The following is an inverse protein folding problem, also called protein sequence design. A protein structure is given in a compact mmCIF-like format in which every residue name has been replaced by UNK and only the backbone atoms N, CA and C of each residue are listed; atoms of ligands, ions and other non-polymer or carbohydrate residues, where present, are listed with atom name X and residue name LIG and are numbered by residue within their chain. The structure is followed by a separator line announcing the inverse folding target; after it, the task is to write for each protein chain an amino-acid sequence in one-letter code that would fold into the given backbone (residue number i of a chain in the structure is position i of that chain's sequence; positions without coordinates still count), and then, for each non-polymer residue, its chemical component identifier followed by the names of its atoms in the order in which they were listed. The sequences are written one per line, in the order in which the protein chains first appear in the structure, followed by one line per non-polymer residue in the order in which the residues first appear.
data_IF_335476873958
#
_entry.id   IF_335476873958
#
_cell.length_a   1.000
_cell.length_b   1.000
_cell.length_c   1.000
_cell.angle_alpha   90.00
_cell.angle_beta   90.00
_cell.angle_gamma   90.00
#
_symmetry.space_group_name_H-M   'P 1'
#
loop_
_entity.id
_entity.type
_entity.pdbx_description
1 polymer ?
#
# COMPACT_ATOMS: atom_id res chain seq x y z
N UNK A 1 6.42 -9.32 -13.67
CA UNK A 1 5.99 -8.46 -12.28
C UNK A 1 7.06 -7.77 -11.72
N UNK A 2 6.82 -6.06 -11.42
CA UNK A 2 7.17 -4.97 -11.14
C UNK A 2 6.96 -3.89 -10.41
N UNK A 3 8.05 -3.87 -8.85
CA UNK A 3 7.81 -3.52 -8.24
C UNK A 3 7.90 -1.82 -8.00
N UNK A 4 6.95 -0.87 -7.57
CA UNK A 4 7.15 -0.09 -7.69
C UNK A 4 6.68 0.88 -6.15
N UNK A 5 7.44 1.99 -6.00
CA UNK A 5 7.53 2.86 -4.74
C UNK A 5 6.69 3.67 -4.65
N UNK A 6 6.42 4.04 -3.55
CA UNK A 6 5.09 5.49 -3.71
C UNK A 6 5.61 6.53 -3.90
N UNK A 7 4.44 7.38 -4.03
CA UNK A 7 5.00 8.84 -4.75
C UNK A 7 4.78 9.67 -3.18
N UNK A 8 4.82 9.36 -2.23
CA UNK A 8 4.98 10.14 -0.98
C UNK A 8 6.46 9.95 -0.32
N UNK A 9 7.64 8.88 -1.54
CA UNK A 9 9.15 8.45 -0.86
C UNK A 9 9.87 9.96 -1.29
N UNK A 10 9.23 10.73 -1.91
CA UNK A 10 10.71 11.98 -2.12
C UNK A 10 10.47 12.89 -0.56
N UNK A 11 11.77 12.22 0.16
CA UNK A 11 12.26 13.24 1.38
C UNK A 11 13.26 12.14 1.59
N UNK A 12 14.67 12.49 2.32
CA UNK A 12 15.52 12.47 3.27
C UNK A 12 15.64 11.27 4.36
N UNK A 13 14.52 9.81 4.03
CA UNK A 13 14.53 9.23 5.10
C UNK A 13 14.09 8.00 4.17
N UNK A 14 15.01 6.63 4.60
CA UNK A 14 14.73 5.68 3.47
C UNK A 14 13.81 5.16 3.22
N UNK A 15 12.93 4.45 2.10
CA UNK A 15 11.84 3.77 2.02
C UNK A 15 11.89 2.74 2.61
N UNK A 16 10.61 2.53 3.37
CA UNK A 16 10.46 0.74 3.90
C UNK A 16 9.62 0.23 3.52
N UNK A 17 8.87 0.20 2.31
CA UNK A 17 7.74 -0.67 1.53
C UNK A 17 7.89 -0.10 -0.37
N UNK A 18 7.73 -1.31 -0.84
CA UNK A 18 7.54 -1.29 -2.10
C UNK A 18 6.35 -1.91 -2.37
N UNK A 19 5.42 -2.12 -3.33
CA UNK A 19 4.46 -3.22 -4.02
C UNK A 19 4.44 -3.27 -5.32
N UNK A 20 4.17 -4.86 -5.70
CA UNK A 20 3.79 -5.27 -6.94
C UNK A 20 2.41 -5.84 -7.49
N UNK A 21 2.60 -5.61 -8.49
CA UNK A 21 0.85 -5.73 -9.34
C UNK A 21 1.70 -6.82 -9.97
N UNK A 22 0.74 -8.01 -10.41
CA UNK A 22 1.37 -8.52 -11.45
C UNK A 22 1.09 -8.07 -12.97
N UNK A 23 2.02 -8.04 -13.90
CA UNK A 23 1.70 -7.62 -15.07
C UNK A 23 0.66 -8.82 -15.76
N UNK A 24 -0.33 -7.92 -16.29
CA UNK A 24 -1.29 -8.50 -17.06
C UNK A 24 -2.74 -8.58 -16.08
N UNK A 25 -2.48 -8.32 -15.15
CA UNK A 25 -3.70 -7.90 -14.09
C UNK A 25 -5.12 -8.72 -14.48
N UNK A 26 -4.99 -10.20 -13.71
CA UNK A 26 -6.33 -10.79 -13.38
C UNK A 26 -6.75 -10.52 -12.50
N UNK A 27 -7.97 -10.18 -12.45
CA UNK A 27 -8.69 -9.76 -11.10
C UNK A 27 -8.27 -10.49 -10.06
N UNK A 28 -7.90 -11.51 -9.82
CA UNK A 28 -7.79 -12.26 -8.20
C UNK A 28 -5.90 -12.69 -8.20
N UNK A 29 -4.84 -12.11 -8.86
CA UNK A 29 -3.86 -12.44 -8.53
C UNK A 29 -2.96 -11.12 -7.51
N UNK A 30 -2.81 -12.04 -6.39
CA UNK A 30 -2.05 -11.88 -5.18
C UNK A 30 -1.22 -10.23 -5.19
N UNK A 31 -1.63 -9.07 -4.41
CA UNK A 31 -0.44 -8.01 -3.99
C UNK A 31 0.31 -8.34 -3.65
N UNK A 32 1.85 -8.42 -4.20
CA UNK A 32 2.76 -8.10 -3.42
C UNK A 32 3.49 -6.89 -2.70
N UNK A 33 4.40 -7.30 -1.25
CA UNK A 33 4.85 -5.83 -0.45
C UNK A 33 5.73 -6.56 -0.28
N UNK A 34 6.89 -5.85 -0.18
CA UNK A 34 8.53 -6.00 0.66
C UNK A 34 9.02 -4.38 1.10
N UNK A 35 10.00 -4.70 1.94
CA UNK A 35 10.87 -3.54 1.95
C UNK A 35 11.52 -3.52 0.88
N UNK A 36 11.62 -1.97 0.60
CA UNK A 36 12.91 -1.43 -0.02
C UNK A 36 14.28 -1.58 0.21
N UNK A 37 15.03 -0.88 1.70
CA UNK A 37 15.73 -1.50 1.62
C UNK A 37 16.21 -2.56 1.93
N UNK A 38 15.83 -3.76 1.77
CA UNK A 38 15.73 -5.06 1.75
C UNK A 38 15.39 -6.06 -0.05
N UNK A 39 15.73 -5.99 -0.82
CA UNK A 39 15.00 -6.08 -1.97
C UNK A 39 15.01 -7.80 -2.19
N UNK A 40 15.98 -8.36 -1.71
CA UNK A 40 16.20 -9.90 -1.64
C UNK A 40 15.48 -10.37 0.03
N UNK A 41 14.78 -9.81 0.70
CA UNK A 41 13.88 -10.00 1.58
C UNK A 41 12.73 -10.76 1.55
N UNK A 42 12.05 -11.22 2.78
CA UNK A 42 10.62 -11.88 2.37
C UNK A 42 9.88 -10.70 1.45
N UNK A 43 8.72 -11.47 1.24
CA UNK A 43 7.34 -10.88 0.40
C UNK A 43 6.43 -11.50 0.94
N UNK A 44 5.58 -10.12 1.52
CA UNK A 44 4.73 -10.72 1.96
C UNK A 44 3.68 -10.79 0.83
N UNK A 45 2.57 -11.89 0.36
CA UNK A 45 1.37 -11.76 -0.47
C UNK A 45 0.24 -11.84 -0.07
N UNK A 46 -0.49 -10.85 -0.08
CA UNK A 46 -1.70 -10.30 -0.05
C UNK A 46 -2.66 -10.34 -0.64
N UNK A 47 -3.95 -11.40 -1.20
CA UNK A 47 -5.14 -11.54 -1.90
C UNK A 47 -5.94 -10.53 -2.08
N UNK A 48 -5.95 -10.45 -3.38
CA UNK A 48 -6.51 -9.52 -4.31
C UNK A 48 -7.88 -9.00 -3.79
N UNK A 49 -8.67 -9.74 -3.36
CA UNK A 49 -9.94 -9.02 -2.97
C UNK A 49 -9.83 -8.09 -1.41
N UNK A 50 -9.20 -9.31 -0.20
CA UNK A 50 -8.47 -8.30 1.06
C UNK A 50 -8.10 -6.88 0.80
N UNK A 51 -7.37 -7.13 -0.16
CA UNK A 51 -6.63 -5.55 -0.67
C UNK A 51 -7.35 -4.78 -1.16
N UNK A 52 -8.65 -4.94 -2.00
CA UNK A 52 -9.31 -3.69 -2.43
C UNK A 52 -10.30 -3.51 -1.22
N UNK A 53 -10.61 -4.83 -0.45
CA UNK A 53 -11.78 -4.12 0.61
C UNK A 53 -10.95 -3.10 1.35
N UNK A 54 -9.86 -3.45 1.97
CA UNK A 54 -8.81 -2.08 2.56
C UNK A 54 -8.37 -1.37 2.35
N UNK A 55 -8.15 -1.13 0.76
CA UNK A 55 -7.92 -0.10 0.46
C UNK A 55 -9.23 0.97 0.19
N UNK A 56 -10.32 0.11 -0.56
CA UNK A 56 -11.85 0.81 -0.67
C UNK A 56 -12.06 1.69 0.96
N UNK A 57 -11.74 0.89 2.00
CA UNK A 57 -12.39 1.25 3.14
C UNK A 57 -11.42 2.53 4.09
N UNK A 58 -9.72 2.86 3.46
CA UNK A 58 -9.21 3.54 3.53
C UNK A 58 -9.88 4.68 2.85
N UNK A 59 -9.84 4.98 1.55
CA UNK A 59 -10.59 5.69 0.69
C UNK A 59 -11.75 6.87 1.45
N UNK A 60 -12.36 5.70 1.80
CA UNK A 60 -13.70 6.04 3.19
C UNK A 60 -13.68 6.50 4.29
N UNK A 61 -12.65 6.39 4.29
CA UNK A 61 -12.58 7.12 5.76
C UNK A 61 -13.09 6.02 7.24
N UNK A 62 -13.56 4.65 6.41
CA UNK A 62 -14.30 3.83 7.05
C UNK A 62 -13.07 2.94 7.98
N UNK A 63 -12.11 3.07 8.05
CA UNK A 63 -11.33 2.35 8.56
C UNK A 63 -10.58 3.41 9.80
N UNK A 64 -11.29 4.03 11.05
CA UNK A 64 -10.62 3.88 12.27
C UNK A 64 -9.24 3.15 12.87
N UNK A 65 -8.68 3.63 13.38
CA UNK A 65 -7.77 3.15 14.73
C UNK A 65 -8.80 3.12 15.87
N UNK A 66 -9.17 2.13 17.03
CA UNK A 66 -9.54 1.96 17.77
C UNK A 66 -8.65 2.46 18.59
N UNK A 67 -9.93 4.00 18.99
CA UNK A 67 -8.85 4.63 20.44
C UNK A 67 -9.34 6.30 19.37
N UNK A 68 -9.15 6.97 18.64
CA UNK A 68 -8.89 8.25 17.63
C UNK A 68 -9.92 9.47 17.96
N UNK A 69 -10.17 9.70 19.23
CA UNK A 69 -10.64 10.80 19.48
C UNK A 69 -10.21 11.97 18.62
N UNK A 70 -10.88 12.35 17.45
CA UNK A 70 -11.04 13.69 17.37
C UNK A 70 -9.51 14.55 16.40
N UNK A 71 -8.16 13.59 16.79
CA UNK A 71 -7.13 14.51 16.04
C UNK A 71 -7.49 14.53 14.39
N UNK A 72 -7.46 15.27 13.53
CA UNK A 72 -8.41 15.30 12.11
C UNK A 72 -6.39 15.61 11.20
N UNK A 73 -6.00 14.56 11.36
CA UNK A 73 -4.83 14.32 10.14
C UNK A 73 -5.35 14.01 9.26
N UNK A 74 -5.70 14.95 8.19
CA UNK A 74 -6.09 15.05 7.12
C UNK A 74 -5.05 14.13 5.91
N UNK A 75 -4.91 13.33 5.60
CA UNK A 75 -3.84 12.68 4.97
C UNK A 75 -4.22 13.21 3.86
N UNK A 76 -3.30 13.42 3.16
CA UNK A 76 -2.91 14.08 1.73
C UNK A 76 -3.40 13.40 0.83
N UNK A 77 -4.30 13.22 -0.20
CA UNK A 77 -4.54 11.92 -1.11
C UNK A 77 -3.28 11.32 -1.89
N UNK A 78 -3.25 10.17 -1.70
CA UNK A 78 -2.03 9.25 -2.66
C UNK A 78 -1.84 9.32 -3.52
N UNK A 79 -1.00 9.98 -4.79
CA UNK A 79 -1.54 8.99 -6.50
C UNK A 79 -1.72 8.05 -5.97
N UNK A 80 -2.68 7.19 -6.58
CA UNK A 80 -2.19 5.17 -6.73
C UNK A 80 -1.40 4.89 -6.96
N UNK A 81 -0.75 3.51 -6.64
CA UNK A 81 0.10 2.95 -7.38
C UNK A 81 -0.64 2.60 -7.60
N UNK A 82 -0.41 2.36 -9.84
CA UNK A 82 -1.38 1.71 -10.36
C UNK A 82 -1.10 0.35 -10.29
#
# INVERSE_FOLDING_TARGET
MRFRKSSYSSGSGETCVEIALPEGIRTHDPVLIRDSTRPGGPTLRVAAEPYRSFTRALRRGSLRARGDDGRNGRARPARPIP
#
